data_IF_654778617047
#
_entry.id   IF_654778617047
#
_cell.length_a   1.000
_cell.length_b   1.000
_cell.length_c   1.000
_cell.angle_alpha   90.00
_cell.angle_beta   90.00
_cell.angle_gamma   90.00
#
_symmetry.space_group_name_H-M   'P 1'
#
loop_
_entity.id
_entity.type
_entity.pdbx_description
1 polymer ?
#
# COMPACT_ATOMS: atom_id res chain seq x y z
N UNK A 1 19.72 20.37 -1.86
CA UNK A 1 18.52 20.52 -1.22
C UNK A 1 18.31 20.27 0.13
N UNK A 2 17.79 21.16 0.64
CA UNK A 2 17.67 20.88 1.86
C UNK A 2 16.25 19.57 2.20
N UNK A 3 16.66 18.96 2.46
CA UNK A 3 15.59 17.59 2.92
C UNK A 3 14.43 18.01 4.11
N UNK A 4 13.31 18.28 3.04
CA UNK A 4 12.44 18.82 4.18
C UNK A 4 11.95 17.59 5.06
N UNK A 5 11.94 17.38 6.12
CA UNK A 5 11.43 16.62 6.93
C UNK A 5 9.95 16.31 7.18
N UNK A 6 9.40 15.20 6.91
CA UNK A 6 8.20 15.36 7.01
C UNK A 6 7.73 15.50 9.08
N UNK A 7 8.15 14.67 9.69
CA UNK A 7 8.53 15.12 11.45
C UNK A 7 9.89 15.47 12.03
N UNK A 8 9.77 15.54 12.74
CA UNK A 8 11.24 15.84 14.07
C UNK A 8 10.36 15.62 15.24
N UNK A 9 11.18 14.78 15.83
CA UNK A 9 10.95 14.15 17.59
C UNK A 9 11.87 14.62 17.73
N UNK A 10 12.10 15.36 19.55
CA UNK A 10 13.22 14.82 20.20
C UNK A 10 12.92 13.95 21.62
N UNK A 11 13.97 13.32 21.55
CA UNK A 11 13.96 12.09 22.69
C UNK A 11 15.24 12.40 23.27
N UNK A 12 15.02 13.05 24.60
CA UNK A 12 16.31 13.47 25.12
C UNK A 12 17.18 14.09 24.82
N UNK A 13 18.59 13.54 24.56
CA UNK A 13 19.64 14.03 23.34
C UNK A 13 19.17 13.08 22.28
N UNK A 14 18.57 12.32 21.96
CA UNK A 14 18.40 12.30 20.55
C UNK A 14 17.47 13.00 19.71
N UNK A 15 17.65 13.13 18.17
CA UNK A 15 16.75 13.70 16.98
C UNK A 15 16.14 12.73 16.32
N UNK A 16 15.10 12.59 16.49
CA UNK A 16 14.37 11.92 15.00
C UNK A 16 13.90 12.65 13.80
N UNK A 17 14.37 12.70 12.62
CA UNK A 17 14.01 13.18 11.19
C UNK A 17 13.18 11.84 10.27
N UNK A 18 11.97 11.96 9.81
CA UNK A 18 10.93 11.52 9.51
C UNK A 18 10.73 12.05 8.13
N UNK A 19 11.31 11.15 7.23
CA UNK A 19 11.31 11.55 6.14
C UNK A 19 9.96 11.36 4.92
N UNK A 20 9.22 12.06 4.57
CA UNK A 20 8.05 11.42 3.44
C UNK A 20 9.31 10.98 2.04
N UNK A 21 8.84 9.79 1.76
CA UNK A 21 8.79 9.34 0.19
C UNK A 21 8.36 10.55 -0.12
N UNK A 22 9.33 10.16 -1.67
CA UNK A 22 8.99 11.24 -2.67
C UNK A 22 7.65 11.32 -3.18
N UNK A 23 7.06 12.06 -3.67
CA UNK A 23 5.61 12.56 -4.10
C UNK A 23 5.52 11.51 -5.52
N UNK A 24 4.70 10.41 -5.74
CA UNK A 24 4.17 9.66 -7.14
C UNK A 24 3.25 10.55 -7.23
N UNK A 25 3.51 10.66 -9.05
CA UNK A 25 2.72 10.80 -9.98
C UNK A 25 1.35 10.30 -9.76
N UNK A 26 0.44 10.77 -10.92
CA UNK A 26 -0.69 10.32 -10.54
C UNK A 26 -0.75 9.10 -11.65
N UNK A 27 0.45 8.98 -12.37
CA UNK A 27 0.68 7.81 -13.16
C UNK A 27 1.05 6.72 -12.70
N UNK A 28 1.86 6.67 -12.15
CA UNK A 28 2.68 5.78 -11.08
C UNK A 28 1.70 5.62 -10.40
N UNK A 29 0.79 5.88 -9.76
CA UNK A 29 -0.20 5.20 -8.88
C UNK A 29 -1.03 4.47 -9.54
N UNK A 30 -1.23 5.07 -10.40
CA UNK A 30 -2.25 4.10 -11.55
C UNK A 30 -1.60 2.62 -12.21
N UNK A 31 -0.50 3.02 -12.39
CA UNK A 31 0.21 2.05 -12.67
C UNK A 31 0.27 0.72 -11.87
N UNK A 32 0.54 1.35 -10.37
CA UNK A 32 1.14 0.17 -9.27
C UNK A 32 -1.00 -0.25 -9.14
N UNK A 33 -1.80 0.52 -9.02
CA UNK A 33 -2.85 0.17 -8.88
C UNK A 33 -3.44 -0.75 -9.82
N UNK A 34 -3.47 -1.11 -11.30
CA UNK A 34 -3.74 -1.99 -12.30
C UNK A 34 -2.67 -3.32 -11.93
N UNK A 35 -1.76 -3.09 -11.68
CA UNK A 35 -0.78 -4.32 -11.04
C UNK A 35 -1.35 -4.67 -10.11
N UNK A 36 -1.97 -3.57 -9.24
CA UNK A 36 -2.33 -4.82 -7.62
C UNK A 36 -3.59 -5.32 -8.01
N UNK A 37 -4.67 -5.02 -8.65
CA UNK A 37 -5.73 -5.23 -9.07
C UNK A 37 -5.53 -6.55 -10.56
N UNK A 38 -4.73 -6.54 -11.11
CA UNK A 38 -4.38 -7.69 -12.07
C UNK A 38 -3.49 -8.69 -10.78
N UNK A 39 -2.94 -8.32 -9.84
CA UNK A 39 -2.36 -9.83 -8.95
C UNK A 39 -3.48 -10.46 -8.32
N UNK A 40 -4.47 -9.28 -7.64
CA UNK A 40 -5.62 -9.77 -7.07
C UNK A 40 -6.90 -11.09 -7.56
N UNK A 41 -7.00 -10.24 -8.78
CA UNK A 41 -7.99 -11.12 -9.70
C UNK A 41 -7.48 -12.54 -10.28
N UNK A 42 -5.71 -12.90 -10.43
CA UNK A 42 -5.52 -13.86 -10.65
C UNK A 42 -5.68 -14.60 -9.37
N UNK A 43 -5.33 -14.33 -8.26
CA UNK A 43 -4.84 -15.11 -7.02
C UNK A 43 -6.70 -15.34 -6.59
N UNK A 44 -7.64 -14.61 -6.87
CA UNK A 44 -9.32 -14.74 -6.89
C UNK A 44 -9.37 -16.45 -7.98
N UNK A 45 -8.92 -15.92 -9.01
CA UNK A 45 -9.10 -16.56 -10.17
C UNK A 45 -8.41 -18.33 -10.00
N UNK A 46 -7.33 -18.45 -9.01
CA UNK A 46 -6.72 -19.62 -8.52
C UNK A 46 -7.69 -20.30 -7.50
N UNK A 47 -8.39 -19.54 -6.75
CA UNK A 47 -9.38 -20.18 -5.81
C UNK A 47 -10.01 -21.54 -6.18
N UNK A 48 -10.21 -22.39 -5.52
CA UNK A 48 -11.62 -22.97 -5.92
C UNK A 48 -13.47 -22.64 -5.97
N UNK A 49 -13.60 -22.91 -6.71
CA UNK A 49 -15.47 -22.77 -6.28
C UNK A 49 -15.68 -22.75 -4.65
N UNK A 50 -15.37 -23.22 -4.19
CA UNK A 50 -15.92 -24.19 -2.95
C UNK A 50 -15.05 -22.48 -1.50
N UNK A 51 -14.26 -22.09 -2.10
CA UNK A 51 -13.61 -21.01 -1.34
C UNK A 51 -13.67 -19.87 -1.61
N UNK A 52 -14.05 -19.66 -2.96
CA UNK A 52 -14.60 -18.28 -3.51
C UNK A 52 -16.13 -18.11 -2.79
N UNK A 53 -16.59 -19.08 -2.52
CA UNK A 53 -18.17 -18.92 -1.62
C UNK A 53 -17.89 -19.07 -0.25
N UNK A 54 -17.12 -19.86 -0.01
CA UNK A 54 -16.42 -19.68 1.78
C UNK A 54 -16.49 -18.00 2.10
N UNK A 55 -15.60 -17.59 1.24
CA UNK A 55 -15.32 -16.34 1.52
C UNK A 55 -16.81 -15.06 1.18
N UNK A 56 -17.17 -15.08 0.43
CA UNK A 56 -18.16 -14.12 -0.01
C UNK A 56 -18.97 -14.11 1.09
N UNK A 57 -19.50 -15.12 1.56
CA UNK A 57 -20.12 -15.60 2.70
C UNK A 57 -19.87 -14.79 4.14
N UNK A 58 -18.91 -14.83 4.34
CA UNK A 58 -18.23 -14.54 5.36
C UNK A 58 -18.35 -12.42 5.25
N UNK A 59 -18.74 -12.52 4.20
CA UNK A 59 -18.74 -11.13 4.36
C UNK A 59 -20.50 -10.76 3.96
N UNK A 60 -21.35 -11.55 4.07
CA UNK A 60 -22.59 -11.38 3.73
C UNK A 60 -23.24 -11.00 5.37
#
# INVERSE_FOLDING_TARGET
MERKYDATYHLGNTVVHVVAPPPMTEAEKEKILREFYRHAWNAWNLLSVEERLRINAEYE
#
